data_IF_983278997562
#
_entry.id   IF_983278997562
#
_cell.length_a   1.000
_cell.length_b   1.000
_cell.length_c   1.000
_cell.angle_alpha   90.00
_cell.angle_beta   90.00
_cell.angle_gamma   90.00
#
_symmetry.space_group_name_H-M   'P 1'
#
loop_
_entity.id
_entity.type
_entity.pdbx_description
1 polymer ?
#
# COMPACT_ATOMS: atom_id res chain seq x y z
N UNK A 1 -44.10 -19.84 -0.93
CA UNK A 1 -43.04 -19.92 -0.11
C UNK A 1 -42.16 -19.13 0.35
N UNK A 2 -40.95 -18.10 -0.82
CA UNK A 2 -40.93 -17.04 -0.37
C UNK A 2 -41.15 -16.05 1.01
N UNK A 3 -42.22 -15.69 0.66
CA UNK A 3 -43.06 -14.97 2.17
C UNK A 3 -42.89 -15.34 2.96
N UNK A 4 -43.08 -17.21 2.85
CA UNK A 4 -43.53 -17.89 4.03
C UNK A 4 -41.65 -18.06 5.05
N UNK A 5 -40.48 -18.04 3.97
CA UNK A 5 -39.02 -18.11 4.31
C UNK A 5 -38.39 -17.00 4.79
N UNK A 6 -39.38 -15.91 4.59
CA UNK A 6 -38.78 -14.59 5.18
C UNK A 6 -39.67 -14.43 6.88
N UNK A 7 -40.95 -14.90 6.66
CA UNK A 7 -41.59 -15.01 7.98
C UNK A 7 -41.12 -15.84 9.27
N UNK A 8 -40.64 -16.71 8.60
CA UNK A 8 -40.48 -17.80 9.31
C UNK A 8 -38.80 -17.50 10.06
N UNK A 9 -37.66 -16.76 9.31
CA UNK A 9 -36.49 -15.88 9.53
C UNK A 9 -36.80 -14.64 10.54
N UNK A 10 -38.09 -13.83 10.18
CA UNK A 10 -37.82 -13.03 11.23
C UNK A 10 -38.28 -13.54 12.35
N UNK A 11 -39.07 -14.66 13.16
CA UNK A 11 -38.85 -15.16 14.43
C UNK A 11 -37.69 -15.38 14.88
N UNK A 12 -36.43 -16.13 14.15
CA UNK A 12 -35.48 -16.80 14.74
C UNK A 12 -34.08 -15.71 14.05
N UNK A 13 -34.59 -14.46 14.28
CA UNK A 13 -33.65 -13.24 14.36
C UNK A 13 -31.94 -13.24 14.33
N UNK A 14 -32.38 -13.83 16.09
CA UNK A 14 -31.15 -13.38 16.89
C UNK A 14 -30.52 -14.36 16.18
N UNK A 15 -30.78 -15.52 16.24
CA UNK A 15 -30.20 -17.11 15.68
C UNK A 15 -29.40 -16.52 14.13
N UNK A 16 -30.40 -15.94 13.25
CA UNK A 16 -30.12 -15.41 12.07
C UNK A 16 -28.79 -14.59 12.05
N UNK A 17 -28.58 -13.01 12.85
CA UNK A 17 -28.15 -12.78 12.82
C UNK A 17 -26.50 -12.98 13.57
N UNK A 18 -26.48 -13.48 13.81
CA UNK A 18 -25.28 -14.29 14.89
C UNK A 18 -24.33 -14.98 13.40
N UNK A 19 -25.37 -16.03 12.78
CA UNK A 19 -24.96 -16.46 11.77
C UNK A 19 -24.36 -15.50 10.34
N UNK A 20 -25.12 -14.44 10.22
CA UNK A 20 -25.18 -13.47 9.28
C UNK A 20 -23.33 -12.77 9.54
N UNK A 21 -23.17 -12.61 10.84
CA UNK A 21 -22.28 -11.72 11.66
C UNK A 21 -21.13 -12.40 11.19
N UNK A 22 -21.27 -13.84 11.80
CA UNK A 22 -20.09 -14.78 11.50
C UNK A 22 -19.47 -15.07 10.08
N UNK A 23 -20.24 -15.04 9.59
CA UNK A 23 -20.18 -15.67 7.79
C UNK A 23 -19.33 -13.65 7.72
N UNK A 24 -19.88 -12.87 7.82
CA UNK A 24 -19.26 -11.73 7.55
C UNK A 24 -17.59 -11.60 7.71
N UNK A 25 -17.69 -11.20 8.90
CA UNK A 25 -16.61 -11.16 9.87
C UNK A 25 -15.43 -12.19 9.48
N UNK A 26 -15.70 -13.61 9.07
CA UNK A 26 -14.51 -14.00 8.67
C UNK A 26 -14.53 -14.01 6.64
N UNK A 27 -15.23 -14.05 6.15
CA UNK A 27 -15.34 -13.73 4.22
C UNK A 27 -14.89 -12.27 4.39
N UNK A 28 -15.26 -11.68 5.59
CA UNK A 28 -14.50 -10.07 5.48
C UNK A 28 -12.80 -10.12 5.47
N UNK A 29 -12.35 -10.77 6.06
CA UNK A 29 -11.08 -11.13 6.61
C UNK A 29 -10.11 -11.17 5.61
N UNK A 30 -11.29 -12.76 4.64
CA UNK A 30 -10.64 -13.36 3.72
C UNK A 30 -10.40 -12.39 2.27
N UNK A 31 -11.42 -11.78 1.86
CA UNK A 31 -11.45 -10.98 1.38
C UNK A 31 -10.62 -9.84 1.19
N UNK A 32 -10.32 -8.80 2.63
CA UNK A 32 -9.61 -7.73 2.83
C UNK A 32 -7.55 -8.38 2.40
N UNK A 33 -7.70 -10.17 3.07
CA UNK A 33 -6.21 -10.32 3.25
C UNK A 33 -5.48 -10.18 1.72
N UNK A 34 -6.71 -10.85 0.68
CA UNK A 34 -6.44 -11.04 -0.51
C UNK A 34 -6.18 -9.98 -1.51
N UNK A 35 -7.17 -8.62 -0.99
CA UNK A 35 -7.12 -7.32 -1.96
C UNK A 35 -5.53 -6.64 -1.71
N UNK A 36 -5.34 -6.56 0.01
CA UNK A 36 -3.87 -5.96 0.17
C UNK A 36 -3.29 -6.63 -0.32
N UNK A 37 -2.78 -8.24 -0.27
CA UNK A 37 -1.70 -8.78 -1.28
C UNK A 37 -1.37 -8.86 -2.20
N UNK A 38 -2.56 -8.62 -3.30
CA UNK A 38 -2.46 -8.42 -5.14
C UNK A 38 -2.31 -6.48 -4.92
N UNK A 39 -2.53 -5.65 -4.18
CA UNK A 39 -2.30 -4.47 -4.41
C UNK A 39 -1.16 -4.25 -3.57
N UNK A 40 -0.35 -4.80 -2.81
CA UNK A 40 1.17 -4.64 -2.43
C UNK A 40 2.17 -5.26 -3.51
N UNK A 41 1.51 -6.53 -4.39
CA UNK A 41 2.15 -7.38 -5.48
C UNK A 41 2.34 -6.28 -6.89
N UNK A 42 0.85 -5.45 -6.90
CA UNK A 42 0.82 -4.68 -8.06
C UNK A 42 1.88 -3.53 -7.70
N UNK A 43 1.63 -3.06 -6.34
CA UNK A 43 2.25 -1.79 -6.19
C UNK A 43 3.87 -1.86 -6.16
N UNK A 44 4.71 -2.88 -5.79
CA UNK A 44 5.81 -3.27 -6.08
C UNK A 44 6.28 -3.33 -7.74
N UNK A 45 5.71 -4.35 -8.16
CA UNK A 45 5.70 -4.67 -9.50
C UNK A 45 5.77 -3.30 -10.69
N UNK A 46 5.27 -2.33 -10.23
CA UNK A 46 5.25 -1.14 -11.15
C UNK A 46 5.70 0.02 -10.63
N UNK A 47 6.49 -0.40 -9.80
CA UNK A 47 7.71 0.98 -9.31
C UNK A 47 9.42 0.50 -9.39
N UNK A 48 9.54 -1.20 -9.64
CA UNK A 48 10.44 -1.86 -9.84
C UNK A 48 10.69 -1.81 -11.30
N UNK A 49 11.73 -1.24 -12.11
CA UNK A 49 11.82 -1.36 -13.57
C UNK A 49 12.35 -0.46 -14.35
N UNK A 50 12.18 0.93 -14.39
CA UNK A 50 13.38 1.67 -15.07
C UNK A 50 14.19 2.12 -14.83
N UNK A 51 15.27 1.81 -13.64
CA UNK A 51 16.22 1.94 -13.19
C UNK A 51 16.76 0.59 -12.94
N UNK A 52 18.19 0.35 -13.32
CA UNK A 52 18.97 -1.26 -12.95
C UNK A 52 20.20 -0.61 -12.00
N UNK A 53 20.15 0.56 -11.31
CA UNK A 53 20.98 0.67 -10.61
C UNK A 53 20.68 1.86 -9.37
N UNK A 54 20.63 1.92 -8.63
CA UNK A 54 20.92 3.09 -7.52
C UNK A 54 21.98 2.81 -6.65
N UNK A 55 22.49 3.91 -6.56
CA UNK A 55 23.99 3.99 -5.45
C UNK A 55 23.75 5.39 -4.63
N UNK A 56 24.20 4.97 -3.61
CA UNK A 56 23.76 6.11 -2.22
C UNK A 56 24.68 5.41 -1.42
N UNK A 57 25.17 6.09 0.03
CA UNK A 57 26.20 5.90 1.09
C UNK A 57 26.00 4.44 1.66
N UNK A 58 27.09 4.73 2.23
CA UNK A 58 27.05 2.80 2.18
C UNK A 58 26.27 2.42 3.97
N UNK A 59 25.59 1.53 3.65
CA UNK A 59 24.36 1.12 4.98
C UNK A 59 23.55 -0.29 4.03
N UNK A 60 22.23 -0.16 4.52
CA UNK A 60 21.37 -1.22 4.61
C UNK A 60 20.92 -0.94 2.68
N UNK A 61 20.85 -1.88 2.01
CA UNK A 61 20.44 -2.01 0.58
C UNK A 61 18.60 -2.20 0.55
N UNK A 62 17.98 -2.49 1.81
CA UNK A 62 16.96 -2.40 1.37
C UNK A 62 16.47 -1.31 1.75
N UNK A 63 17.13 -0.23 2.64
CA UNK A 63 16.98 0.98 3.28
C UNK A 63 16.70 1.93 2.10
N UNK A 64 18.12 1.51 1.57
CA UNK A 64 18.34 2.58 0.43
C UNK A 64 17.28 2.00 -1.05
N UNK A 65 16.73 0.99 -1.31
CA UNK A 65 15.56 1.17 -2.34
C UNK A 65 14.39 1.35 -1.58
N UNK A 66 13.65 1.25 -0.57
CA UNK A 66 12.68 1.59 -0.05
C UNK A 66 12.47 3.41 0.09
N UNK A 67 13.56 3.60 0.42
CA UNK A 67 13.75 5.47 0.69
C UNK A 67 13.63 5.91 -0.70
N UNK A 68 14.26 5.40 -1.33
CA UNK A 68 14.50 5.92 -3.40
C UNK A 68 13.13 5.82 -4.00
N UNK A 69 12.32 4.55 -3.61
CA UNK A 69 11.71 3.90 -4.72
C UNK A 69 10.27 4.01 -4.20
N UNK A 70 10.04 4.10 -2.75
CA UNK A 70 8.69 3.87 -2.59
C UNK A 70 8.86 5.21 -1.28
N UNK A 71 9.34 5.85 -1.45
CA UNK A 71 9.56 7.07 -0.47
C UNK A 71 9.37 6.88 1.13
N UNK A 72 9.69 5.55 1.54
CA UNK A 72 9.87 5.19 2.66
C UNK A 72 10.94 5.16 3.33
N UNK A 73 11.10 5.24 4.87
CA UNK A 73 12.19 5.57 5.35
C UNK A 73 12.73 6.41 5.88
N UNK A 74 14.03 6.50 6.49
CA UNK A 74 14.73 7.87 6.30
C UNK A 74 16.22 7.44 5.30
N UNK A 75 16.33 8.68 4.75
CA UNK A 75 17.69 8.29 4.34
C UNK A 75 19.06 7.84 4.64
N UNK A 76 19.80 7.16 4.08
CA UNK A 76 21.03 6.42 4.68
C UNK A 76 21.85 7.91 5.19
N UNK A 77 22.18 8.69 4.32
CA UNK A 77 22.87 9.44 4.30
C UNK A 77 22.75 10.80 3.11
N UNK A 78 24.53 11.29 2.63
CA UNK A 78 23.87 11.84 1.89
C UNK A 78 25.46 10.94 0.82
N UNK A 79 25.49 11.52 -0.49
CA UNK A 79 26.41 11.57 -1.18
C UNK A 79 27.03 12.59 -1.79
N UNK A 80 28.59 12.82 -2.43
CA UNK A 80 28.72 14.13 -3.49
C UNK A 80 27.77 14.23 -4.67
N UNK A 81 27.33 15.37 -4.88
CA UNK A 81 26.74 15.75 -6.51
C UNK A 81 27.64 15.21 -7.58
N UNK A 82 29.07 15.50 -7.43
CA UNK A 82 30.04 15.23 -8.58
C UNK A 82 29.97 13.51 -8.70
N UNK A 83 29.27 12.83 -8.09
CA UNK A 83 29.01 11.39 -8.87
C UNK A 83 27.78 11.57 -9.49
N UNK A 84 27.07 12.37 -10.23
CA UNK A 84 26.13 13.00 -10.70
C UNK A 84 26.99 13.28 -12.00
N UNK A 85 27.45 14.24 -11.93
CA UNK A 85 28.33 14.84 -13.07
C UNK A 85 29.73 13.68 -14.38
N UNK A 86 29.55 13.22 -12.90
CA UNK A 86 30.70 11.61 -13.73
C UNK A 86 29.90 11.17 -14.35
N UNK A 87 29.05 10.79 -13.90
CA UNK A 87 27.87 9.94 -13.96
C UNK A 87 27.10 10.35 -15.84
N UNK A 88 26.89 10.81 -15.32
CA UNK A 88 25.73 12.16 -16.84
C UNK A 88 27.14 12.08 -17.85
N UNK A 89 28.18 12.26 -17.86
CA UNK A 89 29.02 12.11 -18.75
C UNK A 89 29.79 10.70 -19.00
N UNK A 90 29.45 10.29 -18.77
CA UNK A 90 29.96 8.44 -18.99
C UNK A 90 28.69 7.92 -20.49
N UNK A 91 29.73 7.66 -21.03
CA UNK A 91 28.74 6.83 -22.20
C UNK A 91 28.28 5.84 -22.22
N UNK A 92 28.28 5.19 -20.76
CA UNK A 92 27.94 3.77 -20.61
C UNK A 92 26.34 4.05 -20.26
N UNK A 93 25.97 4.72 -19.80
CA UNK A 93 24.84 5.43 -18.94
C UNK A 93 23.90 6.15 -20.11
N UNK A 94 22.40 5.40 -19.67
CA UNK A 94 21.66 6.29 -20.59
C UNK A 94 20.82 7.29 -19.96
N UNK A 95 20.56 7.10 -18.53
CA UNK A 95 19.65 8.14 -17.76
C UNK A 95 20.14 8.42 -16.60
N UNK A 96 20.44 9.16 -15.73
CA UNK A 96 20.87 9.30 -14.64
C UNK A 96 19.91 10.68 -13.89
N UNK A 97 19.80 10.53 -12.66
CA UNK A 97 18.63 11.27 -12.15
C UNK A 97 18.91 11.36 -10.12
N UNK A 98 19.24 12.49 -9.96
CA UNK A 98 19.71 12.77 -8.39
C UNK A 98 18.42 12.42 -7.52
N UNK A 99 18.41 11.94 -6.38
CA UNK A 99 17.35 12.08 -5.80
C UNK A 99 17.83 12.62 -3.96
N UNK A 100 17.43 13.65 -3.67
CA UNK A 100 17.26 14.15 -2.20
C UNK A 100 15.73 13.92 -1.54
N UNK A 101 15.72 13.70 0.04
CA UNK A 101 14.70 13.81 0.76
C UNK A 101 15.04 14.42 1.85
N UNK A 102 14.61 15.35 2.68
CA UNK A 102 14.76 16.02 3.90
C UNK A 102 13.54 16.54 4.45
N UNK A 103 12.91 16.90 3.46
CA UNK A 103 11.87 17.65 4.11
C UNK A 103 10.32 17.33 3.95
N UNK A 104 9.66 18.26 4.59
CA UNK A 104 8.08 17.30 4.64
C UNK A 104 6.83 18.83 4.29
N UNK A 105 5.74 18.76 3.94
CA UNK A 105 4.70 19.59 4.47
C UNK A 105 3.63 18.83 4.95
N UNK A 106 3.53 19.02 6.00
CA UNK A 106 2.09 18.21 7.25
C UNK A 106 2.38 16.56 6.69
N UNK A 107 3.65 16.19 6.82
CA UNK A 107 4.32 14.87 6.83
C UNK A 107 3.70 14.27 5.41
N UNK A 108 3.51 15.35 4.32
CA UNK A 108 3.90 14.81 2.78
C UNK A 108 5.53 14.77 2.96
N UNK A 109 6.17 14.15 2.35
CA UNK A 109 7.38 14.21 2.20
C UNK A 109 7.54 14.90 0.50
N UNK A 110 8.78 15.30 1.21
CA UNK A 110 9.33 16.29 0.12
C UNK A 110 10.45 15.97 -1.05
N UNK A 111 10.60 15.27 -2.03
CA UNK A 111 11.51 14.48 -2.47
C UNK A 111 12.03 15.85 -3.98
N UNK A 112 13.76 16.25 -3.89
CA UNK A 112 14.19 16.79 -4.53
C UNK A 112 15.18 15.60 -5.77
N UNK A 113 15.11 16.10 -7.24
CA UNK A 113 15.05 14.98 -8.17
C UNK A 113 14.64 16.29 -9.66
N UNK A 114 15.20 15.56 -10.58
CA UNK A 114 15.37 16.07 -12.08
C UNK A 114 13.38 15.49 -12.04
N UNK A 115 13.22 16.24 -13.52
CA UNK A 115 11.88 15.64 -14.03
C UNK A 115 11.73 14.54 -14.50
N UNK A 116 13.04 14.33 -15.23
CA UNK A 116 13.04 12.73 -15.82
C UNK A 116 13.00 11.52 -15.04
N UNK A 117 13.09 11.83 -13.50
CA UNK A 117 12.62 11.02 -12.39
C UNK A 117 10.89 10.74 -12.30
N UNK A 118 9.80 11.62 -13.48
CA UNK A 118 8.85 11.56 -13.27
C UNK A 118 8.23 10.98 -14.62
N UNK A 119 9.18 10.95 -15.93
CA UNK A 119 8.95 9.99 -17.16
C UNK A 119 8.50 8.69 -16.96
N UNK A 120 7.58 9.12 -17.68
CA UNK A 120 6.47 8.25 -17.90
C UNK A 120 5.16 8.01 -17.09
N UNK A 121 4.83 9.13 -15.71
CA UNK A 121 3.72 9.61 -15.40
C UNK A 121 2.92 10.82 -15.76
N UNK A 122 1.92 10.58 -15.69
CA UNK A 122 0.87 11.69 -16.35
C UNK A 122 0.38 12.92 -15.49
N UNK A 123 0.73 14.26 -15.86
CA UNK A 123 0.23 15.51 -15.66
C UNK A 123 -1.31 15.42 -15.46
N UNK A 124 -1.98 15.74 -14.35
CA UNK A 124 -3.43 15.46 -14.67
C UNK A 124 -3.76 17.06 -14.74
N UNK A 125 -3.54 18.13 -13.55
CA UNK A 125 -3.44 19.71 -14.00
C UNK A 125 -2.00 20.33 -13.85
N UNK A 126 -2.10 21.32 -14.65
CA UNK A 126 -0.76 22.05 -14.48
C UNK A 126 0.18 21.48 -15.68
N UNK A 127 1.71 21.64 -15.06
CA UNK A 127 2.82 21.21 -15.89
C UNK A 127 3.98 20.66 -14.96
N UNK A 128 4.79 20.04 -15.34
CA UNK A 128 6.03 19.75 -14.65
C UNK A 128 7.17 20.91 -14.71
N UNK A 129 7.69 20.83 -13.06
CA UNK A 129 8.48 21.97 -12.66
C UNK A 129 9.56 22.22 -13.30
N UNK A 130 10.24 23.12 -13.85
CA UNK A 130 10.99 23.13 -14.36
C UNK A 130 12.38 24.72 -13.63
N UNK A 131 11.91 25.33 -12.76
CA UNK A 131 12.17 26.15 -12.12
C UNK A 131 12.73 26.12 -10.47
N UNK A 132 13.39 26.50 -10.20
CA UNK A 132 13.36 26.43 -8.54
C UNK A 132 11.97 27.19 -7.88
N UNK A 133 12.00 26.23 -7.00
CA UNK A 133 10.81 26.37 -5.66
C UNK A 133 9.24 25.99 -6.32
N UNK A 134 9.13 25.38 -7.60
CA UNK A 134 7.83 25.03 -8.26
C UNK A 134 8.36 23.59 -8.02
N UNK A 135 6.96 22.81 -7.98
CA UNK A 135 6.92 21.65 -7.23
C UNK A 135 5.82 21.28 -7.82
N UNK A 136 5.53 19.68 -8.54
CA UNK A 136 4.83 18.71 -8.54
C UNK A 136 4.13 17.81 -7.17
N UNK A 137 2.67 17.96 -7.30
CA UNK A 137 2.02 17.66 -5.95
C UNK A 137 1.35 16.03 -6.33
N UNK A 138 2.05 15.23 -5.79
CA UNK A 138 0.99 13.90 -6.29
C UNK A 138 -0.59 13.53 -5.83
N UNK A 139 -1.12 13.07 -6.37
CA UNK A 139 -2.78 13.29 -6.38
C UNK A 139 -3.10 13.06 -4.91
N UNK A 140 -2.69 11.74 -4.25
CA UNK A 140 -3.40 11.56 -3.18
C UNK A 140 -2.80 12.90 -1.93
N UNK A 141 -1.44 13.46 -1.81
CA UNK A 141 -1.14 14.25 -1.41
C UNK A 141 -2.28 15.94 -1.40
N UNK A 142 -2.35 16.26 -3.09
CA UNK A 142 -3.23 17.04 -3.59
C UNK A 142 -4.84 17.10 -2.70
N UNK A 143 -5.14 15.79 -3.18
CA UNK A 143 -7.32 15.51 -2.27
C UNK A 143 -6.77 15.78 -0.63
N UNK A 144 -5.50 15.05 -0.04
CA UNK A 144 -5.82 15.15 1.27
C UNK A 144 -5.84 16.69 1.70
N UNK A 145 -4.69 17.38 1.00
CA UNK A 145 -4.52 19.09 1.67
C UNK A 145 -5.45 20.49 1.22
N UNK A 146 -6.42 19.27 -0.18
CA UNK A 146 -7.02 20.64 -1.01
C UNK A 146 -6.05 21.32 -1.69
N UNK A 147 -5.05 20.56 -2.38
CA UNK A 147 -4.03 21.71 -2.68
C UNK A 147 -4.15 22.10 -4.52
N UNK A 148 -4.23 23.15 -5.11
CA UNK A 148 -4.63 23.70 -6.11
C UNK A 148 -3.24 24.00 -7.00
N UNK A 149 -3.28 24.28 -8.16
CA UNK A 149 -2.24 24.95 -8.85
C UNK A 149 -1.99 26.49 -8.72
N UNK A 150 -1.15 26.89 -8.00
CA UNK A 150 -0.95 28.22 -7.41
C UNK A 150 -0.85 28.38 -6.11
N UNK A 151 -0.99 27.29 -5.38
CA UNK A 151 -0.77 27.35 -3.93
C UNK A 151 0.19 27.19 -3.44
N UNK A 152 0.92 28.42 -2.46
CA UNK A 152 2.40 28.05 -1.84
C UNK A 152 2.50 26.83 -0.38
N UNK A 153 3.09 25.97 -0.93
CA UNK A 153 3.40 25.16 0.79
C UNK A 153 5.03 25.74 1.56
N UNK A 154 4.24 25.71 2.48
CA UNK A 154 5.74 26.33 3.74
C UNK A 154 5.96 25.15 4.04
N UNK A 155 7.44 24.40 3.57
CA UNK A 155 7.93 23.26 3.49
C UNK A 155 8.27 23.15 5.61
N UNK A 156 8.79 22.02 6.28
CA UNK A 156 9.41 22.17 7.22
C UNK A 156 10.56 21.03 7.18
N UNK A 157 11.54 21.10 8.29
CA UNK A 157 12.54 20.01 8.62
C UNK A 157 12.05 18.88 8.91
N UNK A 158 12.93 18.20 8.21
CA UNK A 158 12.39 16.46 8.73
C UNK A 158 11.14 16.03 7.87
N UNK A 159 11.39 14.48 7.94
CA UNK A 159 10.10 14.01 7.33
C UNK A 159 8.77 13.59 8.23
N UNK A 160 8.77 14.34 9.42
CA UNK A 160 6.97 14.23 10.39
C UNK A 160 6.81 15.69 10.87
N UNK A 161 5.78 15.58 10.87
CA UNK A 161 5.04 17.22 11.61
C UNK A 161 6.02 17.25 12.70
N UNK A 162 6.61 18.85 12.62
CA UNK A 162 6.88 19.86 14.02
C UNK A 162 8.44 20.06 13.78
N UNK A 163 9.19 20.64 12.66
CA UNK A 163 10.05 20.46 12.23
C UNK A 163 9.96 22.07 12.26
N UNK A 164 11.47 22.53 12.08
CA UNK A 164 11.18 24.49 11.89
C UNK A 164 10.76 24.41 10.63
N UNK A 165 10.08 25.56 10.43
CA UNK A 165 9.09 25.54 9.18
C UNK A 165 9.94 26.91 8.10
N UNK A 166 10.49 26.62 6.80
CA UNK A 166 10.80 27.37 5.72
C UNK A 166 9.96 28.37 5.45
N UNK A 167 9.77 29.59 5.74
CA UNK A 167 8.94 30.31 6.08
C UNK A 167 9.18 31.47 4.72
N UNK A 168 10.57 31.42 4.78
CA UNK A 168 11.15 32.52 3.35
C UNK A 168 10.87 31.91 1.96
N UNK A 169 11.02 30.46 2.24
CA UNK A 169 11.46 30.13 0.52
C UNK A 169 9.91 29.18 0.55
N UNK A 170 8.55 29.40 0.04
CA UNK A 170 7.60 28.55 0.26
C UNK A 170 8.08 28.05 -1.45
N UNK A 171 7.42 26.51 -1.89
CA UNK A 171 7.30 25.53 -2.66
C UNK A 171 5.72 26.34 -3.50
N UNK A 172 6.08 26.86 -4.47
CA UNK A 172 4.95 27.13 -5.48
C UNK A 172 4.33 25.49 -6.57
N UNK A 173 2.91 24.86 -6.15
CA UNK A 173 2.35 24.27 -6.89
C UNK A 173 2.37 24.29 -8.19
N UNK A 174 2.66 23.89 -9.47
CA UNK A 174 2.66 24.10 -10.83
C UNK A 174 2.21 22.67 -11.47
N UNK A 175 1.90 21.99 -10.91
CA UNK A 175 1.64 20.57 -11.40
C UNK A 175 0.54 19.53 -10.42
N UNK A 176 0.07 19.08 -10.60
CA UNK A 176 -0.61 17.46 -10.25
C UNK A 176 -0.76 16.41 -10.72
N UNK A 177 0.28 15.66 -10.82
CA UNK A 177 -0.26 13.84 -10.57
C UNK A 177 -1.51 13.58 -10.87
N UNK A 178 -1.62 12.97 -11.89
CA UNK A 178 -2.72 12.14 -12.40
C UNK A 178 -3.13 11.18 -11.65
N UNK A 179 -3.53 10.50 -10.88
CA UNK A 179 -3.96 8.90 -10.23
C UNK A 179 -2.81 8.05 -10.25
N UNK A 180 -1.58 7.94 -9.86
CA UNK A 180 -0.97 6.84 -10.55
C UNK A 180 -1.21 5.06 -9.56
N UNK A 181 -1.95 5.37 -8.45
CA UNK A 181 -1.86 3.92 -7.51
C UNK A 181 -0.89 3.42 -6.60
N UNK A 182 0.02 4.19 -6.87
CA UNK A 182 1.79 3.72 -6.22
C UNK A 182 2.34 4.53 -4.85
N UNK A 183 3.39 4.54 -4.97
CA UNK A 183 3.75 6.16 -3.64
C UNK A 183 4.03 7.09 -4.13
N UNK A 184 3.75 7.61 -5.33
CA UNK A 184 4.44 9.15 -6.35
C UNK A 184 2.96 9.60 -5.72
N UNK A 185 2.15 8.98 -5.94
CA UNK A 185 0.69 9.77 -4.93
C UNK A 185 0.86 10.50 -4.01
N UNK A 186 1.63 10.37 -2.71
CA UNK A 186 1.81 10.46 -1.68
C UNK A 186 2.88 11.44 -1.51
N UNK A 187 3.59 11.71 -2.17
CA UNK A 187 4.82 12.90 -2.30
C UNK A 187 5.05 14.35 -3.47
N UNK A 188 5.34 14.83 -2.57
CA UNK A 188 5.86 16.15 -3.14
C UNK A 188 7.14 15.96 -4.20
N UNK A 189 7.18 17.02 -5.42
CA UNK A 189 8.28 16.72 -6.76
C UNK A 189 8.69 18.11 -6.68
N UNK A 190 10.35 18.56 -6.32
CA UNK A 190 10.64 19.50 -6.68
C UNK A 190 12.22 19.35 -7.37
N UNK A 191 12.87 20.71 -7.72
CA UNK A 191 14.40 20.51 -8.57
C UNK A 191 14.61 19.84 -6.93
N UNK A 192 16.60 19.46 -7.09
CA UNK A 192 17.27 19.19 -6.53
C UNK A 192 17.79 20.77 -5.53
N UNK A 193 17.98 21.45 -6.62
CA UNK A 193 18.56 23.00 -5.87
C UNK A 193 17.70 23.60 -5.36
N UNK A 194 16.80 23.33 -5.24
CA UNK A 194 15.20 23.51 -4.24
C UNK A 194 15.60 23.38 -2.60
N UNK A 195 15.93 22.28 -2.87
CA UNK A 195 16.18 21.66 -1.52
C UNK A 195 16.96 21.90 -0.70
N UNK A 196 18.74 22.07 -1.45
CA UNK A 196 19.85 22.60 -1.10
C UNK A 196 19.33 24.26 -0.60
N UNK A 197 18.86 24.88 -1.65
CA UNK A 197 18.32 26.47 -0.84
C UNK A 197 17.53 26.75 0.39
N UNK A 198 16.98 25.49 0.57
CA UNK A 198 16.01 25.34 1.78
C UNK A 198 16.99 25.32 2.78
N UNK A 199 17.84 24.46 2.72
CA UNK A 199 19.20 24.19 3.55
C UNK A 199 20.26 25.16 4.11
N UNK A 200 20.53 26.29 2.90
CA UNK A 200 21.60 26.96 2.59
C UNK A 200 21.80 28.12 3.93
N UNK A 201 20.60 28.55 4.46
CA UNK A 201 20.02 29.37 5.45
C UNK A 201 20.41 28.92 6.72
N UNK A 202 20.80 28.02 7.00
CA UNK A 202 20.89 27.27 8.65
C UNK A 202 22.44 27.69 9.11
N UNK A 203 23.38 28.22 8.70
CA UNK A 203 24.44 29.00 9.09
C UNK A 203 24.65 30.05 9.84
N UNK A 204 23.83 30.83 9.24
CA UNK A 204 23.88 32.37 10.15
C UNK A 204 23.04 32.64 11.33
N UNK A 205 22.53 31.34 12.10
CA UNK A 205 21.90 31.47 13.69
C UNK A 205 22.70 30.77 14.64
N UNK A 206 23.98 30.96 14.71
CA UNK A 206 24.63 30.00 15.98
C UNK A 206 25.79 30.92 16.05
N UNK A 207 25.91 32.93 16.05
CA UNK A 207 26.64 33.31 16.97
C UNK A 207 25.86 34.14 17.96
N UNK A 208 25.67 33.78 19.36
CA UNK A 208 25.06 34.45 20.15
C UNK A 208 25.67 33.82 21.39
N UNK A 209 26.70 34.06 22.00
CA UNK A 209 26.90 33.57 23.43
C UNK A 209 28.02 32.24 23.83
N UNK A 210 29.27 32.88 23.87
CA UNK A 210 29.93 32.30 25.24
C UNK A 210 31.62 33.01 25.20
N UNK A 211 31.46 34.08 25.79
CA UNK A 211 32.67 34.66 25.81
C UNK A 211 33.95 33.61 26.62
N UNK A 212 34.85 32.89 26.43
CA UNK A 212 35.75 32.85 27.79
C UNK A 212 37.04 32.83 26.26
N UNK A 213 38.13 32.97 26.21
CA UNK A 213 39.42 33.08 26.35
C UNK A 213 40.40 31.73 26.02
N UNK A 214 41.02 31.34 24.99
CA UNK A 214 42.28 31.23 24.97
C UNK A 214 43.01 31.20 23.81
N UNK A 215 44.50 31.87 23.57
CA UNK A 215 44.77 31.63 22.47
C UNK A 215 45.50 30.10 22.33
N UNK A 216 45.32 29.99 21.17
CA UNK A 216 46.54 28.88 19.95
C UNK A 216 46.32 29.23 18.65
N UNK A 217 47.63 28.86 18.58
CA UNK A 217 47.80 29.47 16.59
C UNK A 217 47.71 28.66 16.18
N UNK A 218 46.59 28.58 14.92
CA UNK A 218 46.51 27.69 13.92
C UNK A 218 46.83 28.17 12.86
N UNK A 219 47.43 27.42 12.24
CA UNK A 219 48.08 27.51 10.85
C UNK A 219 46.92 27.85 9.95
N UNK A 220 47.00 28.92 8.97
CA UNK A 220 45.90 28.72 7.69
C UNK A 220 46.11 27.95 6.58
N UNK A 221 45.34 26.95 6.70
CA UNK A 221 44.87 25.88 5.63
C UNK A 221 44.45 26.84 4.49
N UNK A 222 45.05 27.04 3.44
CA UNK A 222 44.22 27.84 2.48
C UNK A 222 43.25 26.71 1.98
N UNK A 223 41.85 27.33 2.30
CA UNK A 223 40.74 27.03 1.77
C UNK A 223 40.31 26.95 0.07
N UNK A 224 41.30 26.09 -0.54
CA UNK A 224 40.99 26.07 -2.09
C UNK A 224 39.57 26.48 -2.33
N UNK A 225 39.03 27.51 -3.22
CA UNK A 225 38.03 27.58 -3.74
C UNK A 225 36.95 26.05 -4.15
N UNK A 226 36.28 25.49 -2.97
CA UNK A 226 35.97 24.31 -3.41
C UNK A 226 34.17 24.89 -3.74
N UNK A 227 34.01 24.99 -5.00
CA UNK A 227 32.20 24.90 -5.86
C UNK A 227 31.40 24.11 -4.84
N UNK A 228 30.55 24.53 -3.60
CA UNK A 228 29.52 23.84 -3.22
C UNK A 228 29.05 23.02 -3.72
N UNK A 229 29.96 21.67 -3.97
CA UNK A 229 28.42 21.09 -4.77
C UNK A 229 27.72 20.23 -3.95
N UNK A 230 26.26 20.14 -4.15
CA UNK A 230 25.31 19.73 -3.21
C UNK A 230 25.46 18.55 -2.75
N UNK A 231 24.80 18.30 -1.78
CA UNK A 231 25.01 16.54 -1.17
C UNK A 231 23.66 16.32 -1.67
N UNK A 232 23.43 14.74 -2.29
CA UNK A 232 22.13 14.02 -2.49
C UNK A 232 22.37 12.73 -1.43
N UNK A 233 21.14 12.22 -1.30
CA UNK A 233 20.58 11.14 -0.78
C UNK A 233 21.02 9.75 -1.69
N UNK A 234 20.65 9.70 -2.83
CA UNK A 234 21.06 8.66 -3.70
C UNK A 234 21.26 9.17 -5.70
N UNK A 235 21.62 8.22 -6.20
CA UNK A 235 21.41 8.11 -8.08
C UNK A 235 20.43 7.17 -8.40
N UNK A 236 19.77 7.78 -9.07
CA UNK A 236 19.21 6.31 -9.88
C UNK A 236 20.11 6.30 -11.09
N UNK A 237 20.06 5.47 -11.66
CA UNK A 237 21.24 4.86 -12.72
C UNK A 237 20.34 4.18 -14.09
N UNK A 238 20.07 4.17 -15.33
CA UNK A 238 19.97 3.70 -16.26
C UNK A 238 21.29 3.62 -17.42
N UNK A 239 21.35 1.97 -17.23
CA UNK A 239 22.45 1.95 -18.21
C UNK A 239 22.17 1.59 -19.12
N UNK A 240 23.05 1.79 -20.68
CA UNK A 240 22.74 1.45 -21.97
C UNK A 240 22.46 -0.31 -22.21
N UNK A 241 23.20 -0.99 -21.60
CA UNK A 241 23.46 -2.60 -21.46
C UNK A 241 23.62 -2.86 -20.44
N UNK A 242 23.14 -4.39 -20.07
CA UNK A 242 23.97 -5.30 -19.13
C UNK A 242 25.24 -5.00 -19.06
N UNK A 243 25.78 -5.50 -19.90
CA UNK A 243 27.44 -5.43 -19.78
C UNK A 243 27.82 -3.89 -19.10
N UNK A 244 27.47 -3.16 -19.48
CA UNK A 244 27.67 -1.62 -18.80
C UNK A 244 27.09 -1.36 -17.82
N UNK A 245 25.85 -1.57 -17.08
CA UNK A 245 25.74 -1.74 -15.67
C UNK A 245 26.33 -2.97 -14.92
N UNK A 246 26.98 -4.03 -15.49
CA UNK A 246 28.10 -4.77 -14.99
C UNK A 246 29.60 -4.15 -14.61
N UNK A 247 29.69 -3.25 -15.68
CA UNK A 247 30.87 -2.39 -15.02
C UNK A 247 30.73 -1.27 -14.25
N UNK A 248 29.67 -0.54 -14.63
CA UNK A 248 29.38 0.73 -13.58
C UNK A 248 29.24 -0.23 -12.46
N UNK A 249 28.76 -1.21 -12.01
CA UNK A 249 28.26 -1.56 -10.66
C UNK A 249 29.75 -2.05 -10.34
N UNK A 250 30.82 -2.74 -10.71
CA UNK A 250 31.79 -2.79 -10.33
C UNK A 250 32.87 -2.32 -10.22
N UNK A 251 33.04 -1.02 -10.88
CA UNK A 251 33.52 0.13 -10.50
C UNK A 251 33.08 1.49 -9.78
N UNK A 252 31.82 1.38 -9.42
CA UNK A 252 31.40 2.16 -8.37
C UNK A 252 31.20 1.46 -6.90
N UNK A 253 31.19 0.05 -6.87
CA UNK A 253 31.15 -0.88 -5.96
C UNK A 253 32.49 -0.96 -5.24
N UNK A 254 33.52 -0.79 -5.64
CA UNK A 254 35.18 -0.82 -5.21
C UNK A 254 35.00 0.65 -3.97
N UNK A 255 34.30 1.42 -4.21
CA UNK A 255 34.46 2.71 -3.04
C UNK A 255 33.59 1.77 -1.87
N UNK A 256 34.45 1.71 -0.74
CA UNK A 256 33.70 1.71 0.59
C UNK A 256 32.58 2.66 0.73
N UNK A 257 32.90 3.76 0.50
CA UNK A 257 31.57 4.88 1.26
C UNK A 257 30.33 4.36 0.29
N UNK A 258 30.25 4.08 -0.96
CA UNK A 258 29.27 4.00 -1.82
C UNK A 258 28.75 2.40 -1.49
N UNK A 259 27.17 2.46 -1.89
CA UNK A 259 26.37 1.19 -1.78
C UNK A 259 25.79 1.26 -2.97
N UNK A 260 25.87 0.11 -3.97
CA UNK A 260 25.40 0.04 -5.42
C UNK A 260 24.60 -1.33 -5.47
N UNK A 261 23.22 -0.88 -5.67
CA UNK A 261 22.07 -1.66 -5.63
C UNK A 261 21.79 -2.00 -6.89
N UNK A 262 21.17 -2.78 -7.06
CA UNK A 262 20.11 -4.15 -8.43
C UNK A 262 18.60 -3.35 -7.85
N UNK A 263 18.05 -1.81 -7.75
CA UNK A 263 16.85 -2.11 -7.14
C UNK A 263 15.76 -3.08 -7.50
N UNK A 264 15.75 -3.82 -8.68
CA UNK A 264 14.65 -4.99 -9.05
C UNK A 264 15.01 -6.62 -8.04
N UNK A 265 16.51 -6.73 -7.36
CA UNK A 265 17.17 -8.07 -6.86
C UNK A 265 16.53 -7.77 -5.28
N UNK A 266 17.04 -6.06 -4.91
CA UNK A 266 16.41 -5.96 -3.62
C UNK A 266 15.06 -6.06 -3.50
N UNK A 267 14.12 -5.38 -4.53
CA UNK A 267 13.15 -5.48 -4.31
C UNK A 267 11.55 -7.38 -4.19
N UNK A 268 12.96 -8.10 -5.43
CA UNK A 268 12.41 -9.48 -4.86
C UNK A 268 13.35 -9.91 -3.84
N UNK A 269 13.70 -9.75 -3.06
CA UNK A 269 14.01 -10.72 -1.86
C UNK A 269 12.81 -9.67 -0.59
N UNK A 270 12.45 -8.67 -0.99
CA UNK A 270 11.69 -8.11 -0.14
C UNK A 270 9.91 -8.64 -0.36
N UNK A 271 10.19 -8.72 -1.50
CA UNK A 271 9.05 -10.05 -2.30
C UNK A 271 8.62 -10.90 -1.63
N UNK A 272 9.87 -11.75 -1.88
CA UNK A 272 9.93 -13.25 -0.97
C UNK A 272 9.70 -13.48 -0.11
N UNK A 273 9.78 -12.61 0.87
CA UNK A 273 9.87 -12.51 2.32
C UNK A 273 8.01 -11.73 2.84
N UNK A 274 7.52 -11.32 1.95
CA UNK A 274 6.26 -10.42 1.34
C UNK A 274 5.36 -11.71 1.34
N UNK A 275 5.70 -12.55 0.42
CA UNK A 275 5.20 -13.57 -0.53
C UNK A 275 4.87 -14.91 1.08
N UNK A 276 6.21 -15.07 1.63
CA UNK A 276 6.04 -16.07 2.63
C UNK A 276 4.93 -15.83 3.59
N UNK A 277 4.74 -14.22 3.78
CA UNK A 277 4.15 -13.95 4.89
C UNK A 277 2.51 -14.12 4.31
N UNK A 278 2.42 -13.55 3.20
CA UNK A 278 1.25 -14.16 2.46
C UNK A 278 0.81 -15.35 2.43
N UNK A 279 1.03 -16.39 2.35
CA UNK A 279 1.12 -17.65 2.18
C UNK A 279 0.29 -18.05 3.69
N UNK A 280 0.88 -17.70 4.81
CA UNK A 280 0.67 -18.04 5.94
C UNK A 280 -0.74 -17.16 6.49
N UNK A 281 -1.01 -16.06 5.77
CA UNK A 281 -2.10 -15.04 5.67
C UNK A 281 -3.27 -16.24 5.07
N UNK A 282 -3.13 -16.80 3.98
CA UNK A 282 -3.85 -17.03 2.87
C UNK A 282 -4.31 -18.73 3.86
N UNK A 283 -3.16 -19.33 4.35
CA UNK A 283 -3.38 -20.38 5.39
C UNK A 283 -4.59 -20.37 6.42
N UNK A 284 -4.10 -19.18 7.48
CA UNK A 284 -5.38 -18.81 8.22
C UNK A 284 -6.28 -18.34 7.79
N UNK A 285 -6.69 -17.54 6.67
CA UNK A 285 -7.80 -17.43 5.89
C UNK A 285 -8.36 -19.05 5.47
N UNK A 286 -7.87 -19.83 5.32
CA UNK A 286 -8.95 -21.15 4.72
C UNK A 286 -8.92 -21.90 6.09
N UNK A 287 -7.89 -22.03 7.03
CA UNK A 287 -8.42 -22.34 8.76
C UNK A 287 -9.76 -21.51 8.64
N UNK A 288 -10.39 -20.33 8.85
CA UNK A 288 -11.16 -19.58 9.15
C UNK A 288 -12.41 -19.92 8.51
N UNK A 289 -12.24 -20.14 7.06
CA UNK A 289 -13.23 -20.58 6.05
C UNK A 289 -13.92 -22.46 6.54
N UNK A 290 -12.62 -22.74 6.90
CA UNK A 290 -12.86 -24.27 7.34
C UNK A 290 -13.68 -24.58 8.90
N UNK A 291 -13.48 -23.88 9.57
CA UNK A 291 -14.17 -23.53 10.87
C UNK A 291 -15.62 -22.83 10.66
N UNK A 292 -15.85 -22.44 9.44
CA UNK A 292 -16.86 -21.40 9.34
C UNK A 292 -18.02 -22.72 8.53
N UNK A 293 -17.62 -23.50 8.12
CA UNK A 293 -18.10 -24.49 7.47
C UNK A 293 -18.45 -25.33 8.54
N UNK A 294 -18.27 -25.67 9.66
CA UNK A 294 -18.41 -26.10 10.78
C UNK A 294 -19.01 -25.35 11.83
N UNK A 295 -19.04 -24.51 11.45
CA UNK A 295 -19.84 -23.67 12.61
C UNK A 295 -21.22 -23.63 11.90
N UNK A 296 -21.40 -23.59 10.58
CA UNK A 296 -22.68 -23.00 9.96
C UNK A 296 -22.95 -24.50 9.83
N UNK A 297 -22.85 -25.59 10.23
CA UNK A 297 -23.18 -27.16 9.50
C UNK A 297 -23.88 -27.34 11.15
N UNK A 298 -23.35 -27.07 12.47
CA UNK A 298 -23.76 -27.34 13.47
C UNK A 298 -25.20 -26.37 13.71
N UNK A 299 -24.86 -25.20 13.51
CA UNK A 299 -25.91 -24.22 13.67
C UNK A 299 -27.57 -24.91 12.77
N UNK A 300 -27.04 -25.40 11.85
CA UNK A 300 -28.22 -25.81 10.64
C UNK A 300 -28.69 -26.92 11.06
N UNK A 301 -27.76 -27.70 11.77
CA UNK A 301 -27.73 -29.52 12.56
C UNK A 301 -29.13 -28.10 14.11
N UNK A 302 -28.36 -27.89 14.40
CA UNK A 302 -29.57 -27.11 15.54
C UNK A 302 -30.97 -27.19 15.27
N UNK A 303 -30.68 -25.88 14.12
CA UNK A 303 -31.78 -25.56 13.36
C UNK A 303 -32.69 -26.47 13.29
N UNK A 304 -32.38 -27.36 12.44
CA UNK A 304 -33.31 -28.43 11.78
C UNK A 304 -33.72 -29.26 12.88
N UNK A 305 -33.36 -29.69 13.77
CA UNK A 305 -33.81 -30.53 15.38
C UNK A 305 -34.81 -29.85 16.02
N UNK A 306 -34.41 -28.41 16.50
CA UNK A 306 -35.62 -27.48 17.03
C UNK A 306 -36.97 -27.39 16.24
N UNK A 307 -36.66 -27.49 14.71
CA UNK A 307 -37.94 -27.61 13.86
C UNK A 307 -38.58 -28.50 13.62
N UNK A 308 -38.00 -29.47 14.30
CA UNK A 308 -38.94 -30.86 14.54
C UNK A 308 -40.20 -31.20 14.46
N UNK A 309 -40.89 -30.17 15.77
CA UNK A 309 -42.08 -29.89 15.16
C UNK A 309 -42.53 -28.95 14.53
N UNK A 310 -42.27 -28.25 13.94
CA UNK A 310 -42.51 -27.40 12.85
C UNK A 310 -43.11 -28.45 11.49
N UNK A 311 -42.23 -29.09 11.15
CA UNK A 311 -41.34 -30.00 10.51
C UNK A 311 -43.00 -30.77 10.25
N UNK A 312 -43.40 -31.35 11.56
CA UNK A 312 -44.47 -32.54 11.84
C UNK A 312 -45.44 -32.05 11.53
N UNK A 313 -45.49 -30.47 12.27
CA UNK A 313 -46.77 -30.07 11.80
C UNK A 313 -47.28 -29.44 10.32
N UNK A 314 -46.28 -29.28 9.49
CA UNK A 314 -46.19 -29.04 8.19
C UNK A 314 -46.59 -30.23 7.27
N UNK A 315 -46.37 -31.49 7.91
CA UNK A 315 -46.20 -32.70 7.09
C UNK A 315 -47.84 -33.57 7.71
N UNK A 316 -48.43 -32.80 8.38
CA UNK A 316 -50.03 -32.95 9.40
C UNK A 316 -50.59 -32.48 8.32
N UNK A 317 -50.33 -30.92 7.76
CA UNK A 317 -51.59 -30.10 6.99
C UNK A 317 -50.89 -30.64 5.34
N UNK A 318 -50.36 -31.10 4.79
CA UNK A 318 -50.18 -32.42 3.74
C UNK A 318 -48.77 -31.37 2.82
N UNK A 319 -48.02 -31.53 3.46
CA UNK A 319 -47.34 -30.52 2.92
C UNK A 319 -45.67 -31.30 2.40
N UNK A 320 -45.70 -31.78 1.66
CA UNK A 320 -44.35 -32.71 1.50
C UNK A 320 -42.75 -32.55 1.59
N UNK A 321 -42.18 -33.21 1.87
CA UNK A 321 -41.15 -33.17 2.37
C UNK A 321 -39.78 -32.71 1.55
N UNK A 322 -40.01 -32.48 0.14
CA UNK A 322 -39.58 -31.90 -1.21
C UNK A 322 -39.61 -30.42 -0.70
N UNK A 323 -40.97 -29.99 -0.68
CA UNK A 323 -41.11 -28.45 -0.38
C UNK A 323 -40.72 -27.90 0.85
N UNK A 324 -40.33 -28.63 1.95
CA UNK A 324 -40.00 -28.31 3.54
C UNK A 324 -38.24 -28.18 3.29
N UNK A 325 -37.75 -29.23 2.80
CA UNK A 325 -36.40 -28.94 2.40
C UNK A 325 -35.93 -27.75 1.31
N UNK A 326 -37.21 -27.38 0.52
CA UNK A 326 -36.78 -26.33 -0.77
C UNK A 326 -36.79 -25.20 0.28
N UNK A 327 -37.60 -24.89 1.40
CA UNK A 327 -37.51 -23.96 2.14
C UNK A 327 -36.52 -23.82 3.14
N UNK A 328 -35.69 -24.74 3.37
CA UNK A 328 -34.47 -24.72 4.34
C UNK A 328 -33.39 -24.17 3.20
N UNK A 329 -33.28 -24.61 2.33
CA UNK A 329 -32.38 -24.44 0.99
C UNK A 329 -32.18 -22.78 1.18
N UNK A 330 -33.57 -22.14 0.52
CA UNK A 330 -34.43 -20.95 0.23
C UNK A 330 -33.74 -20.30 0.99
N UNK A 331 -34.26 -20.25 2.63
CA UNK A 331 -33.79 -19.80 3.70
C UNK A 331 -32.29 -19.22 4.00
N UNK A 332 -31.21 -20.28 3.71
CA UNK A 332 -29.94 -20.54 3.69
C UNK A 332 -28.93 -19.97 2.42
N UNK A 333 -29.77 -20.19 1.54
CA UNK A 333 -29.47 -19.03 0.20
C UNK A 333 -29.84 -17.81 0.03
N UNK A 334 -30.84 -17.07 0.83
CA UNK A 334 -31.06 -15.57 1.44
C UNK A 334 -29.97 -14.86 2.37
N UNK A 335 -29.62 -16.15 3.47
CA UNK A 335 -28.37 -15.74 4.67
C UNK A 335 -27.35 -15.64 3.95
N UNK A 336 -27.23 -16.59 3.27
CA UNK A 336 -25.84 -16.76 1.93
C UNK A 336 -25.54 -15.30 1.09
N UNK A 337 -26.35 -14.69 0.67
CA UNK A 337 -26.27 -13.93 -0.54
C UNK A 337 -26.31 -12.95 0.49
N UNK A 338 -26.98 -12.57 1.56
CA UNK A 338 -27.02 -11.71 2.55
C UNK A 338 -25.77 -11.29 3.19
N UNK A 339 -25.25 -12.26 3.77
CA UNK A 339 -23.80 -12.30 4.37
C UNK A 339 -22.60 -12.03 3.13
N UNK A 340 -22.32 -12.56 1.42
CA UNK A 340 -21.59 -12.35 1.01
C UNK A 340 -21.48 -11.21 0.74
N UNK A 341 -22.46 -10.41 -0.03
CA UNK A 341 -22.81 -8.91 -0.09
C UNK A 341 -22.36 -8.24 0.99
N UNK A 342 -22.36 -8.34 2.55
CA UNK A 342 -22.17 -7.47 3.77
C UNK A 342 -20.78 -7.54 3.62
N UNK A 343 -20.39 -8.80 3.66
CA UNK A 343 -18.89 -9.33 3.73
C UNK A 343 -17.94 -8.52 2.83
N UNK A 344 -18.17 -8.20 1.77
CA UNK A 344 -18.23 -7.11 0.71
C UNK A 344 -17.72 -5.76 0.90
N UNK A 345 -18.66 -5.54 1.28
CA UNK A 345 -19.23 -4.08 1.55
C UNK A 345 -18.05 -3.51 3.09
N UNK A 346 -17.88 -4.92 3.65
CA UNK A 346 -16.95 -4.66 5.18
C UNK A 346 -16.02 -4.82 4.98
N UNK A 347 -15.27 -5.89 3.65
CA UNK A 347 -13.61 -5.51 3.11
C UNK A 347 -13.67 -4.29 2.93
N UNK A 348 -14.39 -3.47 2.13
CA UNK A 348 -14.07 -2.49 1.20
C UNK A 348 -13.69 -1.63 2.26
N UNK A 349 -15.03 -1.01 3.29
CA UNK A 349 -14.91 -0.45 4.56
C UNK A 349 -13.72 -0.20 4.99
N UNK A 350 -12.89 -1.47 5.62
CA UNK A 350 -12.28 -1.75 6.27
C UNK A 350 -10.49 -1.42 5.44
N UNK A 351 -10.72 -1.19 4.05
CA UNK A 351 -9.62 -1.08 2.99
C UNK A 351 -9.33 0.75 3.55
N UNK A 352 -10.65 1.22 3.37
CA UNK A 352 -11.24 3.13 3.03
C UNK A 352 -10.25 3.11 4.75
N UNK A 353 -10.56 2.38 5.86
CA UNK A 353 -10.32 2.98 7.43
C UNK A 353 -8.54 2.68 7.37
N UNK A 354 -7.98 1.30 6.71
CA UNK A 354 -6.37 0.86 6.85
C UNK A 354 -5.83 2.23 5.88
N UNK A 355 -6.44 3.01 4.79
CA UNK A 355 -5.93 3.53 3.65
C UNK A 355 -4.82 4.58 4.26
N UNK A 356 -4.98 4.86 5.42
CA UNK A 356 -4.27 6.31 5.66
C UNK A 356 -2.71 5.47 6.64
N UNK A 357 -2.88 4.70 6.90
CA UNK A 357 -2.01 3.72 7.99
C UNK A 357 -0.82 3.30 6.76
N UNK A 358 -1.64 1.94 5.60
CA UNK A 358 -0.77 1.16 4.83
C UNK A 358 -0.19 2.83 3.88
N UNK A 359 -0.64 3.80 3.66
CA UNK A 359 -0.12 4.80 3.05
C UNK A 359 1.24 5.26 3.55
N UNK A 360 1.25 5.48 5.04
CA UNK A 360 2.54 5.41 5.39
C UNK A 360 3.84 4.28 5.13
N UNK A 361 3.15 3.31 5.04
CA UNK A 361 4.20 2.26 4.75
C UNK A 361 4.62 2.19 2.97
N UNK A 362 4.73 3.49 2.75
CA UNK A 362 4.63 3.96 0.50
C UNK A 362 3.63 3.20 0.05
N UNK A 363 2.84 2.17 0.31
CA UNK A 363 1.90 1.25 -0.14
C UNK A 363 0.30 2.19 -0.54
N UNK A 364 -0.41 2.43 -1.50
CA UNK A 364 -1.60 2.89 -2.16
C UNK A 364 -2.76 2.19 -1.95
N UNK A 365 -3.28 1.80 -1.03
CA UNK A 365 -4.71 0.87 -1.28
C UNK A 365 -6.06 1.62 -2.21
N UNK A 366 -6.33 1.37 -3.12
CA UNK A 366 -7.70 1.32 -3.77
C UNK A 366 -8.70 0.56 -3.48
N UNK A 367 -9.85 0.78 -2.23
CA UNK A 367 -10.70 0.45 -2.34
C UNK A 367 -11.55 0.10 -3.44
N UNK A 368 -11.84 0.54 -4.51
CA UNK A 368 -12.69 0.68 -5.85
C UNK A 368 -12.03 -0.66 -7.20
N UNK A 369 -10.73 -0.78 -6.42
CA UNK A 369 -10.40 -1.61 -7.72
C UNK A 369 -10.88 -3.17 -6.63
N UNK A 370 -11.41 -4.08 -8.24
CA UNK A 370 -11.55 -5.73 -7.89
C UNK A 370 -10.71 -6.60 -8.86
N UNK A 371 -10.40 -7.96 -8.19
CA UNK A 371 -9.89 -8.70 -8.65
C UNK A 371 -10.67 -9.54 -8.89
N UNK A 372 -10.13 -10.51 -10.27
CA UNK A 372 -11.34 -11.33 -10.65
C UNK A 372 -11.38 -12.44 -9.19
N UNK A 373 -10.32 -13.08 -8.73
CA UNK A 373 -9.80 -14.01 -7.68
C UNK A 373 -10.89 -13.54 -6.53
N UNK A 374 -11.44 -12.13 -6.24
CA UNK A 374 -12.62 -11.84 -5.20
C UNK A 374 -13.88 -12.69 -5.43
N UNK A 375 -14.10 -12.32 -6.54
CA UNK A 375 -15.55 -13.01 -7.27
C UNK A 375 -15.69 -14.70 -7.06
N UNK A 376 -14.78 -15.21 -7.08
CA UNK A 376 -14.54 -16.28 -6.69
C UNK A 376 -14.73 -16.71 -5.12
N UNK A 377 -14.23 -16.15 -4.16
CA UNK A 377 -14.35 -16.27 -2.97
C UNK A 377 -15.33 -15.81 -2.63
N UNK A 378 -16.41 -15.08 -3.06
CA UNK A 378 -17.91 -14.55 -3.10
C UNK A 378 -18.46 -15.74 -3.38
N UNK A 379 -18.34 -16.37 -4.57
CA UNK A 379 -18.84 -17.81 -4.66
C UNK A 379 -18.49 -18.94 -3.66
N UNK A 380 -17.14 -18.55 -3.37
CA UNK A 380 -17.27 -19.93 -2.09
C UNK A 380 -18.20 -19.58 -0.84
N UNK A 381 -18.06 -18.51 -0.74
CA UNK A 381 -18.71 -17.97 0.84
C UNK A 381 -20.52 -18.38 0.84
N UNK A 382 -20.86 -18.23 -0.20
CA UNK A 382 -22.32 -18.34 -0.40
C UNK A 382 -22.44 -19.97 -0.69
N UNK A 383 -21.60 -20.48 -1.96
CA UNK A 383 -21.40 -22.05 -1.49
C UNK A 383 -21.37 -22.97 -0.23
N UNK A 384 -20.75 -22.21 0.59
CA UNK A 384 -20.44 -22.96 1.86
C UNK A 384 -21.58 -22.15 3.17
N UNK A 385 -22.47 -21.59 2.89
CA UNK A 385 -23.81 -21.26 3.67
C UNK A 385 -24.44 -22.00 2.89
N UNK A 386 -25.04 -22.78 1.57
CA UNK A 386 -25.69 -23.14 0.91
C UNK A 386 -25.90 -25.04 1.32
N UNK A 387 -24.66 -25.09 1.21
CA UNK A 387 -24.19 -27.12 0.73
C UNK A 387 -24.49 -27.65 1.99
N UNK A 388 -23.95 -27.02 3.52
CA UNK A 388 -24.39 -27.80 4.98
C UNK A 388 -25.67 -27.97 4.62
N UNK A 389 -26.62 -26.51 4.27
CA UNK A 389 -28.20 -27.32 4.32
C UNK A 389 -28.49 -28.51 3.46
N UNK A 390 -27.90 -27.99 2.74
CA UNK A 390 -28.36 -29.42 1.39
C UNK A 390 -27.98 -30.81 1.81
N UNK A 391 -26.57 -31.01 2.40
CA UNK A 391 -26.55 -32.09 3.00
C UNK A 391 -27.36 -32.51 3.74
N UNK A 392 -27.87 -31.50 4.91
CA UNK A 392 -28.49 -32.23 6.07
C UNK A 392 -29.89 -32.58 5.61
N UNK A 393 -30.46 -31.96 4.91
CA UNK A 393 -31.69 -31.73 4.08
C UNK A 393 -32.32 -33.29 3.16
N UNK A 394 -31.09 -33.52 2.69
CA UNK A 394 -30.83 -34.82 1.49
C UNK A 394 -31.01 -36.32 2.62
N UNK A 395 -30.42 -36.11 3.70
CA UNK A 395 -29.76 -36.98 4.93
C UNK A 395 -31.20 -37.52 6.01
N UNK A 396 -31.82 -36.27 6.17
CA UNK A 396 -33.09 -36.07 6.66
C UNK A 396 -34.41 -36.88 5.53
N UNK A 397 -34.06 -37.06 4.62
CA UNK A 397 -35.06 -37.20 3.89
C UNK A 397 -35.03 -38.77 3.06
N UNK A 398 -33.75 -39.05 3.19
CA UNK A 398 -33.23 -40.67 3.30
C UNK A 398 -33.86 -41.36 4.06
N UNK A 399 -34.10 -40.83 5.68
CA UNK A 399 -34.11 -41.75 6.62
C UNK A 399 -35.60 -41.45 7.13
N UNK A 400 -36.43 -40.91 6.88
CA UNK A 400 -37.64 -41.42 6.46
C UNK A 400 -38.05 -41.84 5.00
N UNK A 401 -37.65 -42.04 4.31
CA UNK A 401 -37.72 -43.24 2.85
C UNK A 401 -37.75 -44.59 3.72
N UNK A 402 -36.77 -44.63 4.52
CA UNK A 402 -36.11 -46.04 5.31
C UNK A 402 -37.17 -46.60 6.23
N UNK A 403 -37.93 -45.82 6.83
CA UNK A 403 -38.96 -45.62 8.00
C UNK A 403 -40.52 -46.53 6.98
N UNK A 404 -40.70 -46.32 6.21
CA UNK A 404 -42.08 -46.37 5.49
C UNK A 404 -41.70 -47.89 4.96
#
# INVERSE_FOLDING_TARGET
>A
MFKFAIKNMAIKKVKIILIVISIVISASVALLAYNISEQVDDGFKSTAGYYDMIIGPSGSSTQLAMNTMFFTDKPLGTISYEYVEKLQSDMRVNAVVPFTMGDSYNGAKIVGTEPLFLDGKEIGEGEMFDERFECVVGSAVAKKYGLSLGDELITSHGLSEGGHAHEANPLRVVGILKQTNTSYDNVIFTAVETVWATHDHGHEEHEEHEEHGEHEEHEEEEHGEHEEHGEICAILVKSKSFNHYSALRAEYGEDASLLVINPSEVLREVLENVDMSSKIVYILCIIILIMNIFIISVITLLNMYDSKKEIALMRLIGIGMGKINLLYILQNAIIGLISTILSFAASRLCLILMREYVASMGIVLNSSRIYPFELAIMVIVFAISVIPTVICTVGMSRKDGLSE
#
